data_IF_157853634098
#
_entry.id   IF_157853634098
#
_cell.length_a   1.000
_cell.length_b   1.000
_cell.length_c   1.000
_cell.angle_alpha   90.00
_cell.angle_beta   90.00
_cell.angle_gamma   90.00
#
_symmetry.space_group_name_H-M   'P 1'
#
loop_
_entity.id
_entity.type
_entity.pdbx_description
1 polymer ?
#
# COMPACT_ATOMS: atom_id res chain seq x y z
N UNK A 1 -2.81 -17.95 21.36
CA UNK A 1 -1.20 -17.08 21.58
C UNK A 1 -2.03 -15.24 21.35
N UNK A 2 -1.91 -14.18 22.03
CA UNK A 2 -1.80 -13.68 21.29
C UNK A 2 -0.96 -12.93 20.78
N UNK A 3 -0.98 -12.45 19.47
CA UNK A 3 0.27 -11.94 18.55
C UNK A 3 0.91 -10.07 18.86
N UNK A 4 2.24 -10.80 19.47
CA UNK A 4 2.83 -9.38 19.99
C UNK A 4 2.76 -8.25 18.86
N UNK A 5 1.99 -7.58 18.60
CA UNK A 5 2.20 -6.53 17.34
C UNK A 5 3.24 -5.32 17.63
N UNK A 6 3.91 -4.87 18.32
CA UNK A 6 4.73 -4.35 18.77
C UNK A 6 6.13 -5.22 18.71
N UNK A 7 6.28 -6.31 18.77
CA UNK A 7 7.52 -6.74 18.23
C UNK A 7 7.15 -6.95 16.79
N UNK A 8 6.40 -7.60 16.30
CA UNK A 8 6.22 -7.95 14.63
C UNK A 8 6.27 -6.43 13.95
N UNK A 9 5.36 -5.23 14.37
CA UNK A 9 6.19 -4.30 13.99
C UNK A 9 7.76 -4.14 13.76
N UNK A 10 8.50 -3.83 15.12
CA UNK A 10 9.84 -3.73 15.23
C UNK A 10 10.70 -4.79 13.76
N UNK A 11 10.53 -5.73 14.16
CA UNK A 11 10.93 -7.13 13.33
C UNK A 11 10.97 -6.41 11.99
N UNK A 12 9.10 -6.16 11.47
CA UNK A 12 9.07 -5.45 9.95
C UNK A 12 9.81 -4.09 9.44
N UNK A 13 10.09 -3.48 10.88
CA UNK A 13 10.89 -1.88 10.16
C UNK A 13 12.19 -2.27 10.20
N UNK A 14 12.70 -3.40 11.00
CA UNK A 14 14.16 -3.79 10.90
C UNK A 14 14.45 -4.39 9.25
N UNK A 15 13.21 -5.42 9.23
CA UNK A 15 13.32 -5.85 7.58
C UNK A 15 13.57 -4.46 6.58
N UNK A 16 12.58 -4.32 6.45
CA UNK A 16 12.25 -2.86 5.37
C UNK A 16 13.69 -1.67 5.30
N UNK A 17 14.53 -1.59 6.52
CA UNK A 17 15.64 -0.91 6.64
C UNK A 17 16.65 -1.44 6.04
N UNK A 18 17.01 -2.76 5.93
CA UNK A 18 18.03 -3.62 5.02
C UNK A 18 17.52 -3.89 3.74
N UNK A 19 16.80 -3.44 3.49
CA UNK A 19 16.24 -3.76 1.49
C UNK A 19 17.28 -3.18 0.96
N UNK A 20 17.99 -3.97 0.03
CA UNK A 20 18.50 -2.78 -1.03
C UNK A 20 17.92 -2.17 -2.11
N UNK A 21 17.05 -1.50 -2.20
CA UNK A 21 16.36 -1.04 -3.16
C UNK A 21 16.96 -0.40 -4.73
N UNK A 22 18.03 -0.25 -4.78
CA UNK A 22 18.96 0.41 -5.65
C UNK A 22 18.87 -1.00 -6.59
N UNK A 23 19.34 -1.96 -6.32
CA UNK A 23 19.30 -3.76 -6.58
C UNK A 23 18.19 -3.32 -7.82
N UNK A 24 16.98 -3.12 -7.24
CA UNK A 24 15.88 -3.05 -8.29
C UNK A 24 15.17 -1.99 -9.20
N UNK A 25 16.16 -1.14 -9.48
CA UNK A 25 16.03 0.05 -9.76
C UNK A 25 15.31 -0.03 -11.41
N UNK A 26 15.91 -1.12 -12.06
CA UNK A 26 16.10 -1.39 -13.63
C UNK A 26 14.26 -1.63 -13.33
N UNK A 27 13.82 -2.99 -12.53
CA UNK A 27 12.88 -3.23 -12.51
C UNK A 27 11.12 -1.87 -12.71
N UNK A 28 11.47 -1.50 -12.23
CA UNK A 28 10.06 -0.12 -12.26
C UNK A 28 10.45 0.51 -13.50
N UNK A 29 11.37 0.14 -14.27
CA UNK A 29 11.16 0.99 -15.95
C UNK A 29 11.16 -0.04 -17.26
N UNK A 30 10.98 -1.25 -16.27
CA UNK A 30 10.34 -2.43 -17.07
C UNK A 30 9.17 -2.76 -17.50
N UNK A 31 8.20 -2.42 -18.37
CA UNK A 31 6.86 -2.47 -18.72
C UNK A 31 6.44 -3.79 -19.79
N UNK A 32 6.94 -5.04 -19.90
CA UNK A 32 6.89 -5.82 -20.73
C UNK A 32 5.56 -6.69 -20.49
N UNK A 33 5.10 -6.94 -19.17
CA UNK A 33 4.12 -7.29 -19.12
C UNK A 33 2.84 -6.20 -18.19
N UNK A 34 2.18 -5.90 -18.98
CA UNK A 34 1.06 -5.01 -18.79
C UNK A 34 -0.39 -5.39 -18.33
N UNK A 35 -0.06 -6.38 -19.35
CA UNK A 35 -1.64 -7.41 -19.43
C UNK A 35 -2.44 -7.49 -17.64
N UNK A 36 -3.17 -7.57 -17.78
CA UNK A 36 -3.76 -8.48 -16.14
C UNK A 36 -3.40 -9.94 -16.02
N UNK A 37 -3.00 -10.03 -14.93
CA UNK A 37 -2.78 -11.44 -14.57
C UNK A 37 -4.11 -11.94 -13.98
N UNK A 38 -4.60 -12.75 -14.32
CA UNK A 38 -5.69 -13.71 -14.16
C UNK A 38 -5.10 -14.28 -12.62
N UNK A 39 -6.47 -14.35 -12.10
CA UNK A 39 -6.61 -14.76 -10.34
C UNK A 39 -5.81 -15.34 -9.59
N UNK A 40 -5.36 -16.87 -10.48
CA UNK A 40 -4.46 -17.85 -10.53
C UNK A 40 -2.53 -17.28 -10.71
N UNK A 41 -2.27 -16.49 -11.07
CA UNK A 41 -1.66 -15.66 -11.39
C UNK A 41 -1.05 -14.45 -10.21
N UNK A 42 -2.50 -14.03 -9.30
CA UNK A 42 -2.24 -13.05 -9.19
C UNK A 42 -1.07 -13.10 -7.58
N UNK A 43 -0.23 -12.55 -7.11
CA UNK A 43 1.05 -12.62 -6.30
C UNK A 43 0.57 -12.33 -4.75
N UNK A 44 -0.76 -11.71 -5.09
CA UNK A 44 -1.08 -11.25 -3.11
C UNK A 44 -1.07 -12.67 -2.56
N UNK A 45 -1.70 -13.98 -2.64
CA UNK A 45 -1.38 -14.57 -1.81
C UNK A 45 -0.25 -15.32 -0.89
N UNK A 46 0.62 -15.63 -1.99
CA UNK A 46 1.94 -15.71 -1.62
C UNK A 46 2.78 -14.42 -1.13
N UNK A 47 2.53 -13.39 -1.31
CA UNK A 47 2.68 -12.46 -0.16
C UNK A 47 2.09 -11.90 1.26
N UNK A 48 1.02 -12.66 1.10
CA UNK A 48 0.04 -12.49 1.92
C UNK A 48 0.79 -13.63 3.13
N UNK A 49 1.28 -14.44 2.29
CA UNK A 49 1.63 -16.10 3.38
C UNK A 49 2.63 -15.83 3.76
N UNK A 50 3.65 -14.60 3.02
CA UNK A 50 5.16 -14.54 3.62
C UNK A 50 5.01 -13.49 4.52
N UNK A 51 4.33 -12.26 4.91
CA UNK A 51 4.44 -10.74 5.04
C UNK A 51 3.52 -10.26 5.81
N UNK A 52 1.88 -11.36 6.48
CA UNK A 52 0.93 -10.84 6.65
C UNK A 52 0.90 -12.73 8.28
N UNK A 53 0.75 -13.71 7.39
CA UNK A 53 0.35 -14.86 7.84
C UNK A 53 1.47 -15.48 8.63
N UNK A 54 2.31 -15.64 7.62
CA UNK A 54 3.53 -16.56 8.93
C UNK A 54 4.71 -15.35 9.44
N UNK A 55 4.75 -13.94 8.69
CA UNK A 55 5.75 -12.93 9.19
C UNK A 55 6.76 -13.57 9.00
N UNK A 56 7.29 -14.54 7.91
CA UNK A 56 8.53 -14.38 7.69
C UNK A 56 9.16 -13.74 6.62
N UNK A 57 9.50 -12.41 6.79
CA UNK A 57 9.87 -11.64 6.09
C UNK A 57 11.56 -11.80 4.99
N UNK A 58 10.72 -12.29 3.85
CA UNK A 58 11.97 -12.68 2.87
C UNK A 58 12.24 -11.13 2.06
N UNK A 59 13.55 -11.21 1.21
CA UNK A 59 13.43 -10.31 0.28
C UNK A 59 12.38 -10.48 -1.20
N UNK A 60 12.92 -9.78 -1.96
CA UNK A 60 12.15 -9.47 -2.95
C UNK A 60 12.40 -10.31 -4.44
N UNK A 61 13.93 -11.23 -4.27
CA UNK A 61 14.23 -12.20 -5.01
C UNK A 61 13.50 -13.46 -4.46
N UNK A 62 13.84 -13.97 -3.27
CA UNK A 62 13.40 -15.06 -2.75
C UNK A 62 11.96 -15.08 -2.94
N UNK A 63 11.12 -14.54 -2.41
CA UNK A 63 9.78 -14.37 -2.80
C UNK A 63 9.19 -14.37 -3.93
N UNK A 64 9.97 -13.41 -5.08
CA UNK A 64 9.79 -13.78 -6.53
C UNK A 64 9.91 -15.42 -6.96
N UNK A 65 11.02 -15.97 -6.92
CA UNK A 65 11.44 -17.15 -7.16
C UNK A 65 10.42 -18.54 -6.61
N UNK A 66 10.12 -18.16 -5.33
CA UNK A 66 8.74 -19.41 -4.42
C UNK A 66 7.66 -18.64 -5.69
N UNK A 67 7.40 -17.09 -5.86
CA UNK A 67 6.26 -17.44 -7.01
C UNK A 67 6.10 -17.94 -7.99
N UNK A 68 7.59 -17.63 -8.98
CA UNK A 68 7.59 -18.33 -10.51
C UNK A 68 7.35 -20.23 -10.13
N UNK A 69 8.35 -19.89 -8.95
CA UNK A 69 8.10 -21.75 -9.10
C UNK A 69 6.48 -22.14 -8.86
N UNK A 70 6.14 -21.81 -7.97
CA UNK A 70 4.58 -22.09 -7.59
C UNK A 70 3.74 -22.18 -9.10
N UNK A 71 3.98 -21.09 -9.99
CA UNK A 71 2.99 -20.46 -10.91
C UNK A 71 3.53 -20.96 -12.14
N UNK A 72 4.77 -21.35 -12.39
CA UNK A 72 5.27 -21.88 -13.83
C UNK A 72 4.54 -23.34 -14.04
N UNK A 73 3.21 -23.34 -14.24
CA UNK A 73 2.77 -24.60 -14.58
C UNK A 73 2.01 -24.37 -15.72
N UNK A 74 1.27 -25.67 -16.45
CA UNK A 74 0.70 -25.40 -17.59
C UNK A 74 -0.39 -24.60 -17.57
N UNK A 75 -1.81 -24.39 -17.16
CA UNK A 75 -2.20 -24.01 -16.37
C UNK A 75 -1.97 -22.22 -15.62
N UNK A 76 -1.19 -22.20 -15.82
CA UNK A 76 -0.31 -20.62 -15.32
C UNK A 76 0.15 -19.84 -16.07
N UNK A 77 1.72 -19.85 -15.82
CA UNK A 77 2.49 -18.56 -16.23
C UNK A 77 2.71 -19.12 -17.97
N UNK A 78 2.57 -20.65 -18.37
CA UNK A 78 2.36 -21.13 -19.98
C UNK A 78 1.84 -20.96 -20.46
N UNK A 79 0.30 -21.07 -20.02
CA UNK A 79 -0.55 -20.39 -20.70
C UNK A 79 -1.11 -19.06 -20.92
N UNK A 80 -0.69 -18.44 -19.89
CA UNK A 80 -0.90 -16.95 -19.90
C UNK A 80 0.44 -16.42 -21.40
N UNK A 81 1.88 -17.21 -20.85
CA UNK A 81 2.97 -16.37 -22.03
C UNK A 81 2.00 -17.27 -23.48
N UNK A 82 2.03 -18.38 -23.66
CA UNK A 82 1.36 -18.84 -24.85
C UNK A 82 -0.13 -17.44 -25.40
N UNK A 83 -0.67 -17.05 -24.41
CA UNK A 83 -2.10 -16.36 -24.92
C UNK A 83 -1.01 -14.73 -25.51
N UNK A 84 -0.18 -14.67 -24.62
CA UNK A 84 0.16 -13.11 -24.65
C UNK A 84 1.42 -12.69 -25.46
N UNK A 85 2.41 -13.67 -25.30
CA UNK A 85 3.42 -13.40 -25.43
C UNK A 85 4.19 -14.34 -26.45
N UNK A 86 3.60 -15.03 -27.08
CA UNK A 86 4.06 -16.46 -28.54
C UNK A 86 5.20 -15.88 -29.34
N UNK A 87 6.36 -16.21 -29.55
CA UNK A 87 7.38 -15.94 -30.10
C UNK A 87 8.28 -15.39 -29.21
N UNK A 88 7.84 -14.48 -27.88
CA UNK A 88 9.38 -14.35 -26.95
C UNK A 88 9.66 -15.27 -26.08
N UNK A 89 11.01 -14.52 -25.79
CA UNK A 89 11.90 -15.98 -25.19
C UNK A 89 11.47 -16.18 -23.68
N UNK A 90 11.16 -17.35 -22.93
CA UNK A 90 10.84 -17.15 -21.43
C UNK A 90 11.81 -15.88 -20.70
N UNK A 91 12.71 -15.50 -20.44
CA UNK A 91 13.68 -15.03 -20.30
C UNK A 91 13.07 -13.78 -19.87
N UNK A 92 12.81 -13.08 -21.26
CA UNK A 92 11.82 -12.01 -21.47
C UNK A 92 10.48 -11.51 -20.78
N UNK A 93 10.08 -12.66 -20.95
CA UNK A 93 8.53 -13.18 -19.91
C UNK A 93 8.74 -12.97 -18.59
N UNK A 94 9.68 -13.80 -18.24
CA UNK A 94 10.11 -13.75 -16.95
C UNK A 94 10.59 -12.44 -16.28
N UNK A 95 11.19 -11.90 -16.87
CA UNK A 95 11.74 -10.30 -16.49
C UNK A 95 10.63 -9.38 -16.16
N UNK A 96 9.45 -9.32 -17.40
CA UNK A 96 8.80 -8.40 -17.41
C UNK A 96 7.65 -9.32 -16.02
N UNK A 97 7.42 -10.54 -15.98
CA UNK A 97 6.56 -11.06 -14.55
C UNK A 97 7.60 -10.55 -13.34
N UNK A 98 8.42 -10.06 -13.28
CA UNK A 98 9.55 -9.88 -12.12
C UNK A 98 9.65 -8.25 -11.71
N UNK A 99 9.54 -7.71 -13.09
CA UNK A 99 8.92 -5.84 -12.57
C UNK A 99 7.79 -5.53 -12.44
N UNK A 100 6.82 -6.64 -12.77
CA UNK A 100 5.16 -6.46 -12.76
C UNK A 100 5.03 -6.39 -11.31
N UNK A 101 5.70 -7.55 -10.65
CA UNK A 101 5.57 -8.33 -9.35
C UNK A 101 6.19 -7.41 -8.09
N UNK A 102 7.16 -7.02 -8.82
CA UNK A 102 8.10 -5.88 -7.80
C UNK A 102 7.52 -4.63 -7.69
N UNK A 103 6.55 -4.00 -8.64
CA UNK A 103 5.80 -2.66 -8.05
C UNK A 103 4.80 -3.23 -7.07
N UNK A 104 3.78 -4.08 -7.36
CA UNK A 104 2.62 -4.56 -6.70
C UNK A 104 3.13 -4.88 -5.10
N UNK A 105 4.82 -5.43 -4.73
CA UNK A 105 5.38 -5.87 -3.43
C UNK A 105 5.87 -4.85 -3.03
N UNK A 106 6.34 -3.50 -3.53
CA UNK A 106 6.75 -2.56 -3.01
C UNK A 106 5.65 -1.87 -2.31
N UNK A 107 4.77 -1.99 -3.01
CA UNK A 107 3.14 -0.82 -2.70
C UNK A 107 2.24 -1.79 -1.28
N UNK A 108 2.67 -3.30 -1.40
CA UNK A 108 2.58 -3.95 -0.39
C UNK A 108 3.05 -3.90 1.20
N UNK A 109 4.31 -3.84 1.06
CA UNK A 109 5.25 -3.66 1.50
C UNK A 109 4.93 -1.86 2.69
N UNK A 110 4.64 -1.07 2.04
CA UNK A 110 4.33 0.37 2.30
C UNK A 110 2.89 -0.20 3.40
N UNK A 111 1.91 -0.82 2.67
CA UNK A 111 0.53 -1.20 3.45
C UNK A 111 0.67 -2.25 4.39
N UNK A 112 1.38 -2.96 4.53
CA UNK A 112 1.50 -4.05 5.81
C UNK A 112 2.48 -3.23 6.86
N UNK A 113 2.91 -2.48 6.50
CA UNK A 113 3.60 -1.18 7.68
C UNK A 113 2.78 -0.64 8.42
N UNK A 114 1.73 0.02 7.80
CA UNK A 114 0.78 0.84 8.40
C UNK A 114 -0.14 -0.32 8.98
N UNK A 115 -0.52 -1.32 8.76
CA UNK A 115 -1.25 -2.22 9.47
C UNK A 115 -0.73 -2.88 10.49
N UNK A 116 0.74 -3.20 11.01
CA UNK A 116 1.33 -3.57 12.32
C UNK A 116 1.31 -2.44 12.94
N UNK A 117 1.72 -1.00 11.96
CA UNK A 117 1.93 -0.03 13.36
C UNK A 117 0.17 0.48 13.85
N UNK A 118 -1.26 0.14 13.00
CA UNK A 118 -2.13 -0.02 12.92
C UNK A 118 -2.33 -0.48 14.60
N UNK A 119 -1.89 -1.98 14.63
CA UNK A 119 -2.32 -2.84 15.47
C UNK A 119 -1.57 -3.05 16.82
N UNK A 120 -0.31 -2.26 16.36
CA UNK A 120 0.33 -1.86 17.60
C UNK A 120 0.05 -0.64 18.51
N UNK A 121 -0.54 0.24 17.75
CA UNK A 121 -0.92 1.94 18.31
C UNK A 121 -2.57 1.64 18.91
N UNK A 122 -3.07 1.29 18.30
CA UNK A 122 -4.54 1.40 18.02
C UNK A 122 -5.55 0.10 18.39
N UNK A 123 -5.05 -0.91 19.86
CA UNK A 123 -5.74 -1.68 20.60
C UNK A 123 -7.25 -2.11 20.59
N UNK A 124 -7.46 -0.82 20.85
CA UNK A 124 -9.17 -0.61 21.05
C UNK A 124 -9.73 -0.92 19.75
N UNK A 125 -9.19 -1.12 18.46
CA UNK A 125 -10.31 -1.13 17.27
C UNK A 125 -8.73 -2.16 16.28
N UNK A 126 -9.04 -3.28 16.47
CA UNK A 126 -7.75 -4.28 15.65
C UNK A 126 -7.89 -4.57 14.25
N UNK A 127 -7.60 -4.22 13.63
CA UNK A 127 -7.16 -4.35 11.75
C UNK A 127 -7.15 -5.54 11.58
N UNK A 128 -7.71 -6.61 10.73
CA UNK A 128 -7.58 -7.44 10.29
C UNK A 128 -7.06 -7.39 8.12
N UNK A 129 -6.40 -8.42 7.72
CA UNK A 129 -6.05 -8.13 6.53
C UNK A 129 -5.97 -9.53 6.23
N UNK A 130 -6.15 -9.99 4.49
CA UNK A 130 -5.61 -10.96 3.93
C UNK A 130 -5.86 -10.66 2.40
N UNK A 131 -5.55 -11.45 1.61
CA UNK A 131 -4.99 -11.57 0.41
C UNK A 131 -6.50 -11.48 -0.60
N UNK A 132 -7.40 -12.06 0.01
CA UNK A 132 -8.78 -12.18 -0.61
C UNK A 132 -9.63 -10.89 -0.47
N UNK A 133 -9.37 -10.14 0.71
CA UNK A 133 -9.90 -8.63 1.06
C UNK A 133 -9.16 -7.66 0.32
N UNK A 134 -7.48 -8.16 -0.22
CA UNK A 134 -6.63 -6.65 -0.95
C UNK A 134 -6.94 -7.34 -2.31
N UNK A 135 -7.48 -8.41 -2.89
CA UNK A 135 -7.72 -8.86 -4.05
C UNK A 135 -9.17 -8.14 -4.57
N UNK A 136 -10.40 -8.01 -3.10
CA UNK A 136 -11.42 -7.22 -3.39
C UNK A 136 -11.52 -5.79 -3.38
N UNK A 137 -10.00 -4.84 -3.24
CA UNK A 137 -9.83 -3.81 -3.42
C UNK A 137 -9.93 -3.47 -1.74
N UNK A 138 -9.94 -3.80 -0.70
CA UNK A 138 -10.24 -3.87 0.70
C UNK A 138 -8.81 -4.36 1.44
N UNK A 139 -7.59 -3.14 1.81
CA UNK A 139 -6.61 -3.54 1.98
C UNK A 139 -6.37 -3.93 3.31
N UNK A 140 -7.36 -4.01 4.22
CA UNK A 140 -7.83 -3.93 5.70
C UNK A 140 -9.20 -3.53 6.38
N UNK A 141 -9.45 -3.88 7.01
CA UNK A 141 -10.82 -4.00 8.02
C UNK A 141 -11.11 -4.08 9.64
N UNK A 142 -10.89 -2.48 10.43
CA UNK A 142 -10.88 -2.00 11.27
C UNK A 142 -11.94 -2.43 11.77
N UNK A 143 -12.22 -3.63 13.09
CA UNK A 143 -13.30 -3.56 14.04
C UNK A 143 -13.64 -2.99 15.15
N UNK A 144 -14.57 -2.01 14.99
CA UNK A 144 -14.65 -1.59 16.33
C UNK A 144 -16.06 -0.91 16.60
N UNK A 145 -16.65 -1.50 18.23
CA UNK A 145 -18.16 -1.15 18.32
C UNK A 145 -18.91 -2.15 17.50
N UNK A 146 -18.96 -3.25 17.06
CA UNK A 146 -20.21 -4.14 16.23
C UNK A 146 -19.52 -3.35 14.66
N UNK A 147 -18.86 -2.78 14.59
CA UNK A 147 -18.69 -2.03 12.89
C UNK A 147 -17.59 -2.24 12.19
N UNK A 148 -17.47 -2.61 11.24
CA UNK A 148 -16.59 -3.26 10.59
C UNK A 148 -16.40 -1.72 9.33
N UNK A 149 -14.98 -1.87 9.30
CA UNK A 149 -14.60 -0.03 8.57
C UNK A 149 -13.87 -0.81 7.75
N UNK A 150 -13.97 -0.59 6.46
CA UNK A 150 -12.71 -0.68 5.23
C UNK A 150 -11.73 0.27 5.00
N UNK A 151 -10.50 0.32 4.92
CA UNK A 151 -9.82 0.54 4.68
C UNK A 151 -8.84 0.42 2.87
N UNK A 152 -8.47 1.48 2.69
CA UNK A 152 -7.85 1.23 1.74
C UNK A 152 -6.42 2.25 1.66
N UNK A 153 -5.57 2.22 1.79
CA UNK A 153 -4.11 2.03 1.59
C UNK A 153 -3.68 3.12 -0.02
N UNK A 154 -3.83 4.35 0.18
CA UNK A 154 -3.30 5.04 -1.43
C UNK A 154 -2.28 5.82 -1.23
N UNK A 155 -1.17 5.22 -2.58
CA UNK A 155 -0.47 6.55 -3.05
C UNK A 155 -0.97 7.71 -3.26
N UNK A 156 -0.58 8.84 -2.44
CA UNK A 156 -1.45 10.55 -3.39
C UNK A 156 -0.48 10.19 -4.99
N UNK A 157 -1.30 10.55 -5.83
CA UNK A 157 -1.06 11.10 -6.95
C UNK A 157 -1.29 12.43 -7.66
N UNK A 158 -0.09 12.64 -7.93
CA UNK A 158 -0.61 14.71 -8.37
C UNK A 158 -0.60 14.72 -9.86
N UNK A 159 -0.32 13.34 -10.44
CA UNK A 159 -1.21 13.32 -11.68
C UNK A 159 -2.42 13.51 -12.25
N UNK A 160 -2.41 14.79 -13.36
CA UNK A 160 -4.41 15.21 -13.89
C UNK A 160 -5.33 13.91 -14.03
N UNK A 161 -4.82 12.59 -14.50
CA UNK A 161 -5.26 11.50 -14.75
C UNK A 161 -5.81 10.82 -13.56
N UNK A 162 -5.17 11.02 -11.99
CA UNK A 162 -5.64 10.32 -11.13
C UNK A 162 -6.22 11.21 -10.13
N UNK A 163 -7.24 12.44 -10.47
CA UNK A 163 -7.78 12.86 -9.84
C UNK A 163 -9.33 13.18 -9.99
N UNK A 164 -9.53 11.91 -10.88
CA UNK A 164 -10.53 11.81 -10.91
C UNK A 164 -11.46 10.26 -10.68
N UNK A 165 -10.77 9.38 -10.11
CA UNK A 165 -11.04 8.23 -8.99
C UNK A 165 -11.96 8.54 -7.90
N UNK A 166 -13.31 8.04 -8.24
CA UNK A 166 -13.98 7.94 -6.68
C UNK A 166 -13.73 6.64 -6.68
N UNK A 167 -14.01 6.17 -4.71
CA UNK A 167 -14.09 4.94 -4.47
C UNK A 167 -14.37 3.60 -5.03
N UNK A 168 -13.42 2.48 -5.31
CA UNK A 168 -13.89 1.63 -6.24
C UNK A 168 -14.64 1.25 -5.38
N UNK A 169 -15.95 1.36 -4.70
CA UNK A 169 -16.67 0.81 -3.89
C UNK A 169 -17.57 0.29 -4.54
N UNK A 170 -17.72 -1.23 -4.97
CA UNK A 170 -19.67 -1.37 -5.09
C UNK A 170 -20.61 -1.82 -4.46
N UNK A 171 -21.74 -1.32 -4.36
CA UNK A 171 -22.35 -1.43 -3.42
C UNK A 171 -22.89 -3.03 -2.88
N UNK A 172 -22.30 -4.05 -3.54
CA UNK A 172 -21.98 -5.40 -3.67
C UNK A 172 -21.04 -5.94 -2.43
N UNK A 173 -19.83 -5.29 -2.68
CA UNK A 173 -18.62 -5.27 -1.32
C UNK A 173 -19.25 -4.94 -0.24
N UNK A 174 -19.33 -3.63 -0.01
CA UNK A 174 -20.61 -3.28 1.43
C UNK A 174 -21.15 -4.40 1.81
N UNK A 175 -22.13 -4.27 1.05
CA UNK A 175 -22.82 -5.82 1.43
C UNK A 175 -22.46 -7.02 1.48
N UNK A 176 -21.25 -7.37 0.98
CA UNK A 176 -20.71 -8.74 1.22
C UNK A 176 -19.98 -9.06 2.78
N UNK A 177 -19.22 -7.97 2.70
CA UNK A 177 -18.51 -7.01 4.17
C UNK A 177 -18.87 -6.76 4.87
N UNK A 178 -20.59 -6.59 5.02
CA UNK A 178 -20.93 -5.71 6.09
C UNK A 178 -20.39 -4.49 6.29
N UNK A 179 -20.17 -3.58 5.93
CA UNK A 179 -19.58 -2.74 6.07
C UNK A 179 -20.44 -1.06 6.25
N UNK A 180 -19.77 -0.96 7.42
CA UNK A 180 -20.20 0.57 7.95
C UNK A 180 -19.86 1.96 7.84
N UNK A 181 -18.28 1.28 7.15
CA UNK A 181 -17.18 2.64 6.49
C UNK A 181 -16.64 2.77 5.53
N UNK A 182 -15.79 3.14 4.89
CA UNK A 182 -14.83 3.42 4.03
C UNK A 182 -13.67 4.46 4.72
N UNK A 183 -12.55 4.26 4.38
CA UNK A 183 -10.90 5.23 4.99
C UNK A 183 -10.52 5.37 3.45
N UNK A 184 -9.75 6.12 2.81
CA UNK A 184 -8.86 6.20 2.39
C UNK A 184 -7.55 6.81 2.88
N UNK A 185 -6.59 6.05 3.29
CA UNK A 185 -5.43 6.29 4.33
C UNK A 185 -4.38 6.65 3.07
N UNK A 186 -4.02 8.13 2.68
CA UNK A 186 -3.05 8.57 1.62
C UNK A 186 -1.52 8.34 2.59
N UNK A 187 -0.28 7.66 1.34
CA UNK A 187 0.78 8.01 1.67
C UNK A 187 1.16 8.89 0.56
N UNK A 188 2.49 9.30 1.02
CA UNK A 188 3.57 10.24 0.17
C UNK A 188 4.86 9.26 -0.23
N UNK A 189 5.43 9.13 -1.30
CA UNK A 189 6.49 8.99 -2.24
C UNK A 189 6.92 9.80 -2.71
N UNK A 190 7.95 10.67 -2.10
CA UNK A 190 8.31 11.65 -3.07
C UNK A 190 9.90 12.11 -2.29
N UNK A 191 10.97 12.39 -3.49
CA UNK A 191 12.06 12.72 -3.44
C UNK A 191 12.21 14.09 -2.60
N UNK A 192 12.25 13.64 -1.32
CA UNK A 192 12.71 15.20 -0.55
C UNK A 192 13.40 16.01 -0.64
N UNK A 193 14.98 15.68 -1.62
CA UNK A 193 16.12 16.49 -1.82
C UNK A 193 14.93 17.49 -3.24
N UNK A 194 14.58 16.72 -4.18
CA UNK A 194 13.80 17.52 -5.28
C UNK A 194 13.09 18.56 -4.41
N UNK A 195 11.95 18.30 -3.42
CA UNK A 195 11.15 19.01 -2.65
C UNK A 195 11.56 19.87 -1.88
N UNK A 196 13.04 19.97 -1.62
CA UNK A 196 13.49 21.32 -0.61
C UNK A 196 14.24 22.13 -1.64
N UNK A 197 14.91 21.31 -2.82
CA UNK A 197 15.16 22.55 -4.19
C UNK A 197 13.93 22.98 -4.75
N UNK A 198 13.00 22.52 -4.85
CA UNK A 198 12.04 23.45 -5.22
C UNK A 198 11.77 24.63 -4.39
N UNK A 199 11.09 24.08 -3.30
CA UNK A 199 11.34 24.88 -1.89
C UNK A 199 11.84 26.57 -2.02
N UNK A 200 13.28 26.17 -1.63
CA UNK A 200 13.85 26.77 -2.06
C UNK A 200 14.49 27.95 -3.24
N UNK A 201 13.88 27.07 -4.58
CA UNK A 201 14.19 27.83 -5.85
C UNK A 201 13.24 28.74 -6.04
N UNK A 202 14.13 30.30 -5.96
CA UNK A 202 13.20 32.17 -6.31
C UNK A 202 12.65 31.46 -7.96
N UNK A 203 12.81 30.28 -9.10
CA UNK A 203 12.52 30.20 -10.05
C UNK A 203 10.80 29.71 -9.94
N UNK A 204 11.06 29.19 -9.28
CA UNK A 204 9.59 27.93 -8.90
C UNK A 204 8.41 29.38 -8.77
N UNK A 205 7.28 29.29 -8.75
CA UNK A 205 5.52 29.45 -8.49
C UNK A 205 5.42 29.69 -7.28
N UNK A 206 5.03 30.43 -6.96
CA UNK A 206 4.65 30.45 -4.96
C UNK A 206 3.85 29.03 -5.00
N UNK A 207 2.54 28.81 -6.01
CA UNK A 207 2.31 27.72 -5.52
C UNK A 207 2.71 26.00 -5.63
N UNK A 208 4.48 26.56 -5.93
CA UNK A 208 4.91 25.36 -6.36
C UNK A 208 5.51 25.18 -4.49
N UNK A 209 6.27 26.45 -4.64
CA UNK A 209 6.99 26.30 -3.20
C UNK A 209 5.98 26.01 -2.23
N UNK A 210 4.96 26.92 -1.80
CA UNK A 210 3.85 26.36 -1.10
C UNK A 210 3.25 24.72 -1.07
N UNK A 211 3.40 24.19 -1.98
CA UNK A 211 2.81 22.96 -2.15
C UNK A 211 3.99 21.40 -1.69
N UNK A 212 5.63 22.02 -1.93
CA UNK A 212 6.33 21.62 -1.62
C UNK A 212 7.40 21.69 0.05
N UNK A 213 6.56 22.82 0.25
CA UNK A 213 6.79 23.07 2.03
C UNK A 213 5.87 22.22 2.81
N UNK A 214 4.28 22.33 2.21
CA UNK A 214 3.35 21.41 3.37
C UNK A 214 3.69 19.88 2.52
N UNK A 215 3.90 19.01 1.15
CA UNK A 215 4.56 18.05 1.78
C UNK A 215 5.73 17.85 2.50
N UNK A 216 6.82 18.80 2.61
CA UNK A 216 8.25 18.05 3.45
C UNK A 216 7.43 18.82 4.94
N UNK A 217 6.55 19.39 5.49
CA UNK A 217 6.17 18.94 7.06
C UNK A 217 5.78 17.72 7.20
N UNK A 218 5.04 16.74 6.33
CA UNK A 218 4.67 15.42 6.74
C UNK A 218 5.73 14.91 7.22
N UNK A 219 6.80 15.01 6.78
CA UNK A 219 8.37 14.17 6.95
C UNK A 219 8.64 15.09 7.69
N UNK A 220 8.93 16.19 8.22
CA UNK A 220 9.46 16.62 9.55
C UNK A 220 9.46 15.71 10.92
N UNK A 221 10.00 16.41 12.12
CA UNK A 221 10.04 15.50 13.24
C UNK A 221 8.94 15.49 14.06
N UNK A 222 7.82 16.10 13.78
CA UNK A 222 6.27 16.17 14.21
C UNK A 222 5.22 15.50 12.73
N UNK A 223 6.58 14.97 12.20
CA UNK A 223 5.76 14.50 10.90
C UNK A 223 4.53 13.37 10.77
N UNK A 224 4.00 12.76 9.75
CA UNK A 224 3.76 11.48 9.54
C UNK A 224 4.29 10.53 9.32
N UNK A 225 5.62 10.78 8.18
CA UNK A 225 6.21 9.94 6.99
C UNK A 225 7.37 10.18 7.63
N UNK A 226 8.10 9.04 8.04
CA UNK A 226 9.78 9.15 8.05
C UNK A 226 10.23 7.85 6.92
N UNK A 227 11.52 8.87 6.12
CA UNK A 227 11.90 7.91 5.04
C UNK A 227 13.58 7.28 5.41
N UNK A 228 13.34 6.22 5.54
CA UNK A 228 14.48 5.30 6.04
C UNK A 228 15.79 5.62 5.11
N UNK A 229 17.40 4.87 5.93
CA UNK A 229 18.51 5.26 5.45
C UNK A 229 18.49 5.02 4.02
N UNK A 230 17.72 3.82 3.52
CA UNK A 230 17.98 3.05 2.20
C UNK A 230 16.56 3.59 1.41
N UNK A 231 16.06 5.19 2.19
CA UNK A 231 15.06 5.54 0.65
C UNK A 231 13.75 4.96 1.05
N UNK A 232 13.29 3.79 1.63
CA UNK A 232 12.28 3.10 1.85
C UNK A 232 11.08 4.14 2.63
N UNK A 233 9.70 4.46 2.68
CA UNK A 233 9.23 5.11 3.29
C UNK A 233 8.15 4.40 4.67
N UNK A 234 8.07 4.71 5.97
CA UNK A 234 7.29 4.15 6.63
C UNK A 234 6.50 5.52 7.50
N UNK A 235 5.41 5.01 8.04
CA UNK A 235 4.16 5.55 8.85
C UNK A 235 4.93 6.16 10.07
N UNK A 236 5.25 7.10 10.75
CA UNK A 236 4.91 7.47 12.04
C UNK A 236 3.60 6.93 12.98
N UNK A 237 3.95 6.65 14.23
CA UNK A 237 2.53 6.42 15.50
C UNK A 237 1.28 7.48 14.75
N UNK A 238 2.09 8.89 15.25
CA UNK A 238 1.06 9.84 14.97
C UNK A 238 -0.04 10.17 13.94
N UNK A 239 0.31 9.62 12.52
CA UNK A 239 -0.24 9.29 12.03
C UNK A 239 -1.57 8.42 11.54
N UNK A 240 -1.28 7.32 12.53
CA UNK A 240 -2.31 6.29 12.94
C UNK A 240 -3.78 6.61 13.30
N UNK A 241 -2.65 7.29 15.04
CA UNK A 241 -3.58 8.20 15.89
C UNK A 241 -4.76 9.29 15.51
N UNK A 242 -4.42 10.38 13.78
CA UNK A 242 -4.50 11.23 12.97
C UNK A 242 -5.51 10.61 12.56
N UNK A 243 -5.41 9.45 12.01
CA UNK A 243 -6.49 8.54 10.72
C UNK A 243 -7.88 8.26 12.22
N UNK A 244 -7.01 7.22 13.15
CA UNK A 244 -8.15 7.06 14.31
C UNK A 244 -9.15 8.24 14.71
N UNK A 245 -8.52 9.42 14.92
CA UNK A 245 -9.36 10.41 15.06
C UNK A 245 -10.39 10.69 14.27
N UNK A 246 -10.19 10.69 13.21
CA UNK A 246 -10.85 11.13 11.81
C UNK A 246 -11.78 10.18 11.69
N UNK A 247 -11.91 9.00 12.21
CA UNK A 247 -12.53 7.65 11.73
C UNK A 247 -13.62 7.61 13.19
N UNK A 248 -13.05 7.65 14.22
CA UNK A 248 -14.10 8.28 15.51
C UNK A 248 -14.59 9.67 15.59
N UNK A 249 -14.52 10.57 14.76
CA UNK A 249 -15.37 11.86 14.42
C UNK A 249 -16.62 11.27 13.63
N UNK A 250 -16.20 10.58 12.29
CA UNK A 250 -17.13 10.12 11.42
C UNK A 250 -18.35 9.13 12.09
N UNK A 251 -17.69 8.24 13.11
CA UNK A 251 -18.32 7.22 13.75
C UNK A 251 -19.26 8.12 14.63
N UNK A 252 -19.06 9.00 15.09
CA UNK A 252 -20.18 9.80 16.16
C UNK A 252 -21.26 10.57 15.09
N UNK A 253 -21.05 11.33 13.85
CA UNK A 253 -21.70 11.85 13.23
C UNK A 253 -22.88 11.30 12.19
N UNK A 254 -21.93 9.83 11.73
CA UNK A 254 -22.82 8.95 10.97
C UNK A 254 -24.04 8.19 11.70
N UNK A 255 -25.27 8.53 10.71
CA UNK A 255 -26.43 7.84 11.14
C UNK A 255 -26.51 6.53 11.43
N UNK A 256 -27.39 5.69 11.94
CA UNK A 256 -27.69 4.64 11.84
C UNK A 256 -27.87 3.75 10.58
N UNK A 257 -27.41 3.22 10.39
CA UNK A 257 -27.67 2.37 8.91
C UNK A 257 -26.53 2.62 7.64
N UNK A 258 -26.46 4.29 7.86
CA UNK A 258 -25.62 4.91 6.88
C UNK A 258 -24.33 4.60 6.65
N UNK A 259 -23.98 4.24 5.88
CA UNK A 259 -22.04 3.76 5.78
C UNK A 259 -21.70 5.52 5.33
N UNK A 260 -20.66 5.60 6.20
CA UNK A 260 -19.52 6.88 6.07
C UNK A 260 -18.67 6.54 5.38
N UNK A 261 -17.79 7.80 4.58
CA UNK A 261 -16.74 7.50 4.25
C UNK A 261 -16.00 8.65 4.62
N UNK A 262 -14.42 8.35 4.91
CA UNK A 262 -13.54 9.04 4.67
C UNK A 262 -12.02 9.23 3.53
N UNK A 263 -12.33 10.19 2.93
CA UNK A 263 -11.72 10.68 1.29
C UNK A 263 -9.89 11.25 2.08
N UNK A 264 -9.20 10.88 1.43
CA UNK A 264 -7.42 10.62 1.27
C UNK A 264 -7.64 12.93 1.92
N UNK A 265 -8.24 12.99 1.07
CA UNK A 265 -8.17 14.88 1.43
C UNK A 265 -8.68 15.41 2.78
N UNK A 266 -9.45 14.59 3.61
CA UNK A 266 -10.19 14.29 4.70
C UNK A 266 -8.36 14.58 5.72
N UNK A 267 -7.99 13.58 5.68
CA UNK A 267 -6.83 13.06 5.96
C UNK A 267 -5.48 13.81 5.96
N UNK A 268 -5.25 14.09 4.49
CA UNK A 268 -4.34 14.74 4.02
C UNK A 268 -4.53 16.27 3.41
N UNK A 269 -4.59 17.38 3.62
CA UNK A 269 -4.76 18.04 3.34
C UNK A 269 -3.57 18.87 2.43
N UNK A 270 -3.44 18.26 1.41
CA UNK A 270 -2.79 18.95 0.39
C UNK A 270 -2.90 20.18 -0.19
N UNK A 271 -4.07 20.75 -0.83
CA UNK A 271 -4.65 21.38 -1.50
C UNK A 271 -4.27 22.69 -0.21
#
# INVERSE_FOLDING_TARGET
MSQDWKDLLKRFESFLSKLNLKKYDNLREIKTVEQDLPRNLNPLPIIYEFYWDNTNFVDYDEMFEEYWRRNFTPDGVWAFVKKFFYGCSLSFVQEGFKARIYRTWMSLLTQFHFQYLWNAEVTSAPLESSAELDMDGIDGVIKFGGKKIAIQIKKVSFRREASGRRFASSKRKEERYELSGWVEVPYLVEDLRELRRKQESARCKEETRERAKKILAYFGDEGYFQRLSNGFIIFRPAYVHHVWRTVCRQLKVAQHGKLFRVRYEEILPLW
#
